data_IF_224531000989
#
_entry.id   IF_224531000989
#
_cell.length_a   1.000
_cell.length_b   1.000
_cell.length_c   1.000
_cell.angle_alpha   90.00
_cell.angle_beta   90.00
_cell.angle_gamma   90.00
#
_symmetry.space_group_name_H-M   'P 1'
#
loop_
_entity.id
_entity.type
_entity.pdbx_description
1 polymer ?
#
# COMPACT_ATOMS: atom_id res chain seq x y z
N UNK A 1 7.57 -8.72 13.04
CA UNK A 1 7.74 -9.85 12.07
C UNK A 1 9.42 -10.32 12.76
N UNK A 2 9.76 -11.80 12.58
CA UNK A 2 10.84 -12.30 13.70
C UNK A 2 11.71 -13.22 12.36
N UNK A 3 10.99 -13.37 11.24
CA UNK A 3 11.64 -13.84 10.39
C UNK A 3 10.91 -13.40 8.99
N UNK A 4 12.00 -13.45 8.09
CA UNK A 4 11.66 -13.09 6.67
C UNK A 4 12.66 -14.21 5.50
N UNK A 5 11.99 -14.74 4.89
CA UNK A 5 12.76 -15.55 3.78
C UNK A 5 12.12 -15.74 2.75
N UNK A 6 13.24 -15.49 1.45
CA UNK A 6 13.16 -15.07 0.42
C UNK A 6 13.64 -16.04 -0.75
N UNK A 7 12.67 -17.06 -1.79
CA UNK A 7 13.45 -18.01 -2.57
C UNK A 7 13.12 -17.09 -3.71
N UNK A 8 14.21 -17.62 -4.83
CA UNK A 8 13.77 -16.72 -6.33
C UNK A 8 13.61 -15.62 -6.39
N UNK A 9 13.72 -14.73 -5.81
CA UNK A 9 12.86 -13.25 -6.09
C UNK A 9 14.05 -12.33 -5.95
N UNK A 10 13.42 -11.56 -7.37
CA UNK A 10 14.55 -10.49 -7.81
C UNK A 10 15.98 -11.25 -7.74
N UNK A 11 17.22 -10.30 -7.00
CA UNK A 11 18.47 -11.00 -6.81
C UNK A 11 18.72 -11.96 -6.03
N UNK A 12 17.64 -12.85 -5.24
CA UNK A 12 18.06 -13.36 -3.97
C UNK A 12 17.50 -15.02 -4.60
N UNK A 13 18.75 -15.74 -4.53
CA UNK A 13 17.97 -16.89 -5.06
C UNK A 13 17.94 -17.60 -3.45
N UNK A 14 18.17 -17.46 -2.54
CA UNK A 14 17.47 -18.15 -1.11
C UNK A 14 18.43 -17.20 0.04
N UNK A 15 17.57 -16.14 0.80
CA UNK A 15 17.96 -15.63 1.82
C UNK A 15 17.15 -16.03 2.69
N UNK A 16 17.70 -15.77 3.83
CA UNK A 16 16.76 -15.62 5.12
C UNK A 16 17.41 -14.47 6.28
N UNK A 17 16.40 -13.05 6.74
CA UNK A 17 16.91 -12.51 8.09
C UNK A 17 16.15 -12.74 8.88
N UNK A 18 16.57 -12.40 10.44
CA UNK A 18 16.20 -13.14 11.54
C UNK A 18 16.21 -11.78 12.39
N UNK A 19 15.22 -10.79 11.90
CA UNK A 19 15.61 -9.06 12.59
C UNK A 19 14.58 -9.34 14.49
N UNK A 20 15.14 -8.49 15.10
CA UNK A 20 14.78 -8.60 16.24
C UNK A 20 13.46 -7.30 15.98
N UNK A 21 12.60 -6.88 16.91
CA UNK A 21 12.33 -5.82 17.27
C UNK A 21 12.87 -4.74 17.21
N UNK A 22 12.38 -3.19 17.02
CA UNK A 22 12.76 -2.15 16.45
C UNK A 22 13.41 -1.94 15.08
N UNK A 23 13.64 -0.46 14.90
CA UNK A 23 14.09 -0.54 13.53
C UNK A 23 15.74 -1.41 12.87
N UNK A 24 15.49 -1.66 11.89
CA UNK A 24 16.04 -2.26 10.67
C UNK A 24 16.86 -1.84 9.60
N UNK A 25 17.80 -1.30 9.44
CA UNK A 25 18.58 -0.33 8.63
C UNK A 25 19.37 -1.61 7.62
N UNK A 26 19.06 -1.10 6.50
CA UNK A 26 19.55 -1.58 5.22
C UNK A 26 20.51 -0.80 4.76
N UNK A 27 22.17 -1.17 4.70
CA UNK A 27 22.99 -0.29 4.08
C UNK A 27 23.54 -1.30 2.96
N UNK A 28 24.49 -0.55 2.12
CA UNK A 28 25.25 -1.31 0.58
C UNK A 28 24.80 -0.26 -0.49
N UNK A 29 25.71 -0.69 -1.64
CA UNK A 29 25.62 0.24 -2.94
C UNK A 29 24.23 0.33 -3.47
N UNK A 30 24.33 0.88 -4.73
CA UNK A 30 23.00 1.23 -5.18
C UNK A 30 23.25 0.19 -6.13
N UNK A 31 21.62 -0.54 -6.08
CA UNK A 31 21.59 -2.10 -7.26
C UNK A 31 21.74 -3.31 -6.09
N UNK A 32 22.50 -3.26 -4.85
CA UNK A 32 22.49 -4.47 -4.22
C UNK A 32 21.13 -5.04 -3.66
N UNK A 33 20.37 -4.48 -3.69
CA UNK A 33 19.40 -5.25 -3.39
C UNK A 33 18.46 -4.65 -2.51
N UNK A 34 18.75 -4.02 -1.58
CA UNK A 34 18.14 -2.82 -0.22
C UNK A 34 16.56 -3.14 -0.44
N UNK A 35 15.98 -2.05 -1.99
CA UNK A 35 14.62 -2.09 -1.82
C UNK A 35 13.87 -3.26 -2.22
N UNK A 36 14.61 -4.71 -2.76
CA UNK A 36 13.86 -5.60 -3.28
C UNK A 36 13.84 -6.78 -1.36
N UNK A 37 14.10 -6.53 -0.71
CA UNK A 37 13.85 -6.35 1.20
C UNK A 37 12.52 -6.09 1.28
N UNK A 38 12.94 -4.51 1.07
CA UNK A 38 11.34 -4.06 1.63
C UNK A 38 10.46 -4.77 0.27
N UNK A 39 10.62 -4.56 -0.73
CA UNK A 39 9.42 -5.04 -1.79
C UNK A 39 8.83 -6.33 -1.26
N UNK A 40 9.89 -7.64 -0.83
CA UNK A 40 9.63 -8.71 -0.16
C UNK A 40 8.28 -8.16 1.09
N UNK A 41 8.76 -7.70 2.18
CA UNK A 41 7.95 -7.27 3.30
C UNK A 41 6.82 -6.77 2.62
N UNK A 42 6.90 -6.16 1.40
CA UNK A 42 5.36 -5.37 1.36
C UNK A 42 4.73 -6.17 0.11
N UNK A 43 4.83 -7.70 -0.14
CA UNK A 43 4.25 -8.86 -0.71
C UNK A 43 3.58 -9.27 0.81
N UNK A 44 4.04 -9.46 1.83
CA UNK A 44 3.05 -9.60 2.93
C UNK A 44 2.10 -8.66 3.40
N UNK A 45 1.57 -8.04 3.14
CA UNK A 45 0.57 -6.91 3.26
C UNK A 45 -0.22 -7.45 1.98
N UNK A 46 -1.62 -7.11 2.19
CA UNK A 46 -2.75 -6.71 0.63
C UNK A 46 -2.00 -5.92 -0.53
N UNK A 47 -2.18 -6.25 -1.54
CA UNK A 47 -2.15 -5.83 -2.95
C UNK A 47 -0.81 -5.85 -3.89
N UNK A 48 -0.24 -4.93 -4.19
CA UNK A 48 0.48 -5.75 -5.52
C UNK A 48 1.83 -5.06 -4.96
N UNK A 49 2.63 -5.45 -3.61
CA UNK A 49 3.64 -4.72 -3.56
C UNK A 49 3.78 -3.20 -3.75
N UNK A 50 5.67 -2.69 -3.15
CA UNK A 50 6.01 -2.17 -2.94
C UNK A 50 6.10 -1.18 -4.61
N UNK A 51 6.46 -1.83 -5.32
CA UNK A 51 6.59 -1.19 -7.02
C UNK A 51 5.39 -1.50 -8.11
N UNK A 52 4.57 -2.38 -7.09
CA UNK A 52 3.06 -2.99 -8.43
C UNK A 52 4.10 -3.42 -9.79
N UNK A 53 4.93 -4.21 -9.40
CA UNK A 53 5.31 -5.14 -10.68
C UNK A 53 4.51 -6.10 -11.02
N UNK A 54 4.65 -6.53 -12.24
CA UNK A 54 3.89 -7.92 -12.66
C UNK A 54 4.79 -9.18 -11.54
N UNK A 55 4.01 -9.95 -11.81
CA UNK A 55 4.40 -10.69 -10.94
C UNK A 55 5.46 -12.07 -11.18
N UNK A 56 5.51 -12.39 -12.72
CA UNK A 56 6.59 -12.71 -13.66
C UNK A 56 7.97 -11.85 -13.89
N UNK A 57 7.47 -10.56 -13.30
CA UNK A 57 8.71 -9.69 -13.62
C UNK A 57 9.56 -9.77 -11.95
N UNK A 58 9.11 -10.45 -10.77
CA UNK A 58 9.89 -10.22 -9.53
C UNK A 58 10.65 -11.82 -9.78
N UNK A 59 10.47 -12.78 -10.89
CA UNK A 59 11.46 -13.63 -10.75
C UNK A 59 12.50 -13.72 -10.84
N UNK A 60 13.30 -14.52 -10.17
CA UNK A 60 15.07 -14.09 -10.54
C UNK A 60 15.39 -14.36 -11.68
N UNK A 61 16.27 -12.85 -12.34
CA UNK A 61 16.85 -13.17 -13.30
C UNK A 61 18.12 -13.86 -13.25
N UNK A 62 18.45 -14.83 -13.80
CA UNK A 62 19.73 -15.61 -13.35
C UNK A 62 20.65 -14.92 -14.91
N UNK A 63 22.36 -14.45 -14.54
CA UNK A 63 23.06 -14.01 -15.70
C UNK A 63 23.29 -14.92 -16.59
N UNK A 64 23.38 -14.98 -17.69
CA UNK A 64 23.52 -15.87 -19.26
C UNK A 64 24.65 -16.72 -18.64
N UNK A 65 25.84 -16.37 -18.04
CA UNK A 65 26.69 -15.96 -18.13
C UNK A 65 27.39 -17.91 -17.00
N UNK A 66 25.93 -18.07 -16.19
CA UNK A 66 25.84 -19.08 -15.16
C UNK A 66 24.81 -20.34 -16.06
N UNK A 67 24.88 -20.82 -16.68
CA UNK A 67 24.07 -21.96 -17.01
C UNK A 67 23.21 -23.10 -16.21
N UNK A 68 22.17 -22.46 -15.02
CA UNK A 68 21.80 -23.92 -13.90
C UNK A 68 20.83 -24.75 -15.02
N UNK A 69 21.45 -25.95 -15.06
CA UNK A 69 20.46 -27.16 -15.17
C UNK A 69 19.22 -27.08 -14.56
N UNK A 70 18.93 -26.27 -14.01
CA UNK A 70 17.75 -25.63 -13.43
C UNK A 70 16.86 -24.41 -13.87
N UNK A 71 15.79 -24.36 -13.91
CA UNK A 71 15.29 -22.86 -14.57
C UNK A 71 15.07 -22.30 -13.38
N UNK A 72 15.10 -20.90 -12.75
CA UNK A 72 14.40 -20.01 -11.57
C UNK A 72 13.44 -21.01 -11.31
N UNK A 73 12.96 -21.46 -9.97
CA UNK A 73 11.18 -21.31 -9.74
C UNK A 73 10.39 -20.50 -9.88
N UNK A 74 9.15 -20.45 -9.76
CA UNK A 74 8.74 -18.98 -9.36
C UNK A 74 9.09 -18.91 -7.59
N UNK A 75 9.22 -17.31 -7.50
CA UNK A 75 8.99 -16.83 -6.81
C UNK A 75 8.23 -16.90 -5.38
N UNK A 76 8.75 -17.16 -4.07
CA UNK A 76 8.60 -17.21 -2.86
C UNK A 76 9.04 -16.28 -1.51
N UNK A 77 8.44 -15.88 -1.06
CA UNK A 77 8.57 -15.15 0.62
C UNK A 77 7.56 -15.87 1.44
N UNK A 78 8.42 -16.01 2.53
CA UNK A 78 8.00 -16.51 3.29
C UNK A 78 8.22 -15.79 4.81
N UNK A 79 7.52 -15.66 5.85
CA UNK A 79 7.48 -14.52 7.14
C UNK A 79 6.90 -15.60 8.64
N UNK A 80 7.63 -15.10 9.20
CA UNK A 80 7.18 -15.26 10.73
C UNK A 80 6.40 -13.93 11.49
N UNK A 81 5.03 -14.04 11.32
CA UNK A 81 4.93 -12.66 11.96
C UNK A 81 4.70 -12.43 13.66
N UNK A 82 5.06 -11.80 14.75
CA UNK A 82 3.99 -11.18 16.03
C UNK A 82 3.56 -10.17 16.24
N UNK A 83 2.03 -10.95 16.82
CA UNK A 83 1.18 -9.86 16.45
C UNK A 83 0.54 -9.33 18.09
N UNK A 84 -0.72 -8.85 18.10
CA UNK A 84 -1.70 -9.02 19.37
C UNK A 84 -1.96 -10.25 19.10
N UNK A 85 -2.48 -10.87 18.25
CA UNK A 85 -2.82 -12.27 18.23
C UNK A 85 -1.84 -13.45 18.71
N UNK A 86 -0.90 -13.38 18.56
CA UNK A 86 0.15 -14.03 18.83
C UNK A 86 1.34 -14.37 17.98
N UNK A 87 1.49 -15.22 17.60
CA UNK A 87 2.97 -15.74 16.65
C UNK A 87 1.93 -16.26 15.32
N UNK A 88 2.01 -15.60 14.14
CA UNK A 88 1.25 -16.36 12.95
C UNK A 88 2.68 -16.60 11.90
N UNK A 89 2.46 -17.83 10.82
CA UNK A 89 3.65 -17.56 9.66
C UNK A 89 2.56 -18.00 8.28
N UNK A 90 3.13 -16.97 7.54
CA UNK A 90 2.47 -16.31 6.45
C UNK A 90 3.44 -16.35 5.68
N UNK A 91 3.08 -16.70 4.26
CA UNK A 91 3.97 -17.00 2.88
C UNK A 91 2.94 -16.02 2.02
N UNK A 92 3.63 -16.07 0.56
CA UNK A 92 3.22 -15.38 -0.59
C UNK A 92 3.83 -15.83 -1.83
N UNK A 93 3.39 -16.23 -2.66
CA UNK A 93 4.78 -16.63 -4.58
C UNK A 93 3.55 -16.64 -5.14
N UNK A 94 4.42 -16.73 -6.52
CA UNK A 94 3.74 -16.76 -8.09
C UNK A 94 3.60 -18.42 -8.16
N UNK A 95 2.06 -18.02 -8.20
CA UNK A 95 2.01 -19.81 -9.43
C UNK A 95 2.35 -20.43 -9.97
N UNK A 96 3.77 -21.46 -10.20
CA UNK A 96 4.37 -21.49 -11.22
C UNK A 96 2.99 -22.52 -12.24
N UNK A 97 2.05 -23.09 -11.58
CA UNK A 97 0.99 -23.76 -12.44
C UNK A 97 0.44 -22.80 -13.39
N UNK A 98 0.27 -21.86 -13.16
CA UNK A 98 -0.61 -20.59 -13.60
C UNK A 98 -0.29 -20.06 -15.61
N UNK A 99 -1.09 -20.59 -16.12
CA UNK A 99 -0.72 -20.72 -17.60
C UNK A 99 -0.56 -18.82 -17.91
N UNK A 100 -1.10 -17.46 -17.05
CA UNK A 100 -0.77 -16.60 -16.97
C UNK A 100 0.49 -16.03 -16.36
N UNK A 101 0.94 -16.82 -15.31
CA UNK A 101 1.95 -16.43 -14.87
C UNK A 101 1.86 -15.45 -13.73
N UNK A 102 0.76 -14.77 -13.64
CA UNK A 102 0.05 -13.73 -12.65
C UNK A 102 -0.98 -13.94 -11.89
N UNK A 103 -0.79 -15.49 -11.64
CA UNK A 103 -1.62 -15.73 -10.07
C UNK A 103 -0.84 -15.87 -8.67
N UNK A 104 -0.85 -15.13 -7.90
CA UNK A 104 -0.22 -15.11 -6.71
C UNK A 104 -1.16 -15.97 -5.53
N UNK A 105 -0.21 -16.81 -4.89
CA UNK A 105 -0.80 -17.73 -3.31
C UNK A 105 -0.65 -16.62 -2.91
N UNK A 106 -1.22 -17.18 -1.44
CA UNK A 106 -0.86 -16.73 -0.56
C UNK A 106 -1.13 -18.21 0.54
N UNK A 107 -0.54 -18.22 1.51
CA UNK A 107 -0.82 -19.15 2.80
C UNK A 107 -0.41 -18.75 4.21
N UNK A 108 -1.03 -19.22 5.01
CA UNK A 108 -1.10 -19.05 6.43
C UNK A 108 -1.39 -20.13 7.08
N UNK A 109 -0.10 -20.29 8.00
CA UNK A 109 0.31 -21.25 9.23
C UNK A 109 -0.05 -22.72 8.23
N UNK A 110 0.10 -22.46 6.62
CA UNK A 110 0.52 -23.25 6.09
C UNK A 110 -0.44 -24.17 5.02
N UNK A 111 -1.81 -23.28 4.82
CA UNK A 111 -3.07 -23.63 4.51
C UNK A 111 -3.06 -22.32 3.36
N UNK A 112 -3.93 -22.88 2.23
CA UNK A 112 -4.17 -21.83 1.14
C UNK A 112 -4.94 -20.72 1.73
N UNK A 113 -4.59 -19.51 1.51
CA UNK A 113 -5.93 -18.30 2.39
C UNK A 113 -6.91 -17.93 0.77
N UNK A 114 -8.21 -17.71 1.04
CA UNK A 114 -8.97 -17.57 0.06
C UNK A 114 -8.39 -16.02 -1.17
N UNK A 115 -7.77 -15.52 -0.33
CA UNK A 115 -7.34 -14.45 -1.00
C UNK A 115 -6.36 -14.02 -0.43
N UNK A 116 -5.59 -12.79 -1.02
CA UNK A 116 -4.50 -12.03 -0.07
C UNK A 116 -4.63 -11.08 0.94
N UNK A 117 -6.44 -10.49 0.98
CA UNK A 117 -6.69 -9.77 1.83
C UNK A 117 -6.56 -10.49 3.00
N UNK A 118 -6.60 -11.53 3.44
CA UNK A 118 -6.16 -12.25 4.63
C UNK A 118 -5.10 -12.10 5.08
N UNK A 119 -3.46 -11.46 4.66
CA UNK A 119 -2.79 -10.83 4.88
C UNK A 119 -2.93 -10.03 5.69
N UNK A 120 -4.14 -8.92 5.85
CA UNK A 120 -4.45 -7.56 6.39
C UNK A 120 -4.49 -8.40 8.07
N UNK A 121 -5.29 -9.46 8.29
CA UNK A 121 -5.31 -9.78 9.68
C UNK A 121 -3.76 -10.22 10.35
N UNK A 122 -2.89 -10.59 9.37
CA UNK A 122 -1.96 -10.69 9.97
C UNK A 122 -0.63 -9.78 10.40
N UNK A 123 -0.61 -8.83 9.01
CA UNK A 123 0.61 -7.97 8.86
C UNK A 123 -0.37 -6.78 8.35
N UNK A 124 -0.07 -5.74 8.90
CA UNK A 124 0.06 -3.98 8.65
C UNK A 124 1.24 -3.41 7.96
N UNK A 125 1.34 -3.41 6.78
CA UNK A 125 2.40 -2.17 6.28
C UNK A 125 1.65 -1.16 5.71
N UNK A 126 3.05 -0.44 5.28
CA UNK A 126 2.62 1.29 4.86
C UNK A 126 4.22 1.67 4.25
N UNK A 127 4.36 1.94 3.21
CA UNK A 127 6.28 2.05 2.97
C UNK A 127 6.31 3.72 1.81
N UNK A 128 7.06 4.13 1.94
CA UNK A 128 7.55 5.46 1.57
C UNK A 128 8.60 5.33 0.59
N UNK A 129 8.21 5.76 -0.63
CA UNK A 129 9.57 5.42 -1.81
C UNK A 129 10.22 6.60 -2.68
N UNK A 130 11.14 7.12 -3.00
CA UNK A 130 11.27 7.89 -3.89
C UNK A 130 10.34 8.51 -4.90
N UNK A 131 9.62 7.45 -4.92
CA UNK A 131 8.88 7.53 -6.40
C UNK A 131 7.58 8.63 -5.75
N UNK A 132 7.38 8.26 -4.52
CA UNK A 132 6.13 8.29 -3.73
C UNK A 132 6.02 10.28 -3.72
N UNK A 133 7.09 10.91 -3.76
CA UNK A 133 8.06 11.97 -3.42
C UNK A 133 6.71 13.24 -4.63
N UNK A 134 6.48 12.25 -5.44
CA UNK A 134 5.29 13.19 -6.62
C UNK A 134 3.94 12.90 -6.15
N UNK A 135 3.64 12.08 -5.05
CA UNK A 135 1.88 11.58 -4.59
C UNK A 135 1.45 13.49 -4.95
N UNK A 136 1.94 13.92 -4.81
CA UNK A 136 0.79 15.24 -4.43
C UNK A 136 0.93 15.97 -5.98
N UNK A 137 1.81 15.47 -6.77
CA UNK A 137 2.03 16.42 -8.47
C UNK A 137 0.93 15.54 -9.36
N UNK A 138 1.24 14.09 -8.91
CA UNK A 138 0.71 13.33 -10.02
C UNK A 138 -0.85 13.06 -9.74
N UNK A 139 -1.33 12.33 -10.38
CA UNK A 139 -3.15 12.53 -10.63
C UNK A 139 -3.50 11.62 -9.95
N UNK A 140 -4.83 11.61 -9.69
CA UNK A 140 -6.27 11.20 -8.47
C UNK A 140 -6.29 9.97 -7.99
N UNK A 141 -5.37 8.99 -9.38
CA UNK A 141 -5.16 7.59 -9.21
C UNK A 141 -3.92 7.01 -8.59
N UNK A 142 -3.16 8.12 -8.04
CA UNK A 142 -1.65 7.65 -7.28
C UNK A 142 -2.09 7.88 -5.88
N UNK A 143 -3.30 8.96 -5.19
CA UNK A 143 -3.75 9.39 -3.89
C UNK A 143 -4.74 8.14 -3.73
N UNK A 144 -5.34 7.98 -4.51
CA UNK A 144 -6.38 7.28 -4.40
C UNK A 144 -5.70 5.15 -3.79
N UNK A 145 -4.41 4.92 -4.45
CA UNK A 145 -3.83 3.98 -4.34
C UNK A 145 -2.98 4.05 -2.93
N UNK A 146 -2.61 5.41 -2.46
CA UNK A 146 -1.82 5.76 -1.39
C UNK A 146 -3.11 5.61 -0.13
N UNK A 147 -4.62 5.92 -0.58
CA UNK A 147 -5.05 6.07 0.74
C UNK A 147 -5.70 5.25 0.64
N UNK A 148 -6.49 3.75 -0.13
CA UNK A 148 -6.80 2.53 -0.04
C UNK A 148 -5.83 1.75 0.98
N UNK A 149 -4.35 1.75 0.96
CA UNK A 149 -3.10 1.00 1.50
C UNK A 149 -3.45 1.73 2.98
N UNK A 150 -3.55 2.58 3.40
CA UNK A 150 -3.96 3.37 4.72
C UNK A 150 -5.54 2.85 5.69
N UNK A 151 -6.17 2.81 4.48
CA UNK A 151 -7.57 1.94 4.70
C UNK A 151 -7.83 0.78 4.83
N UNK A 152 -6.84 -0.25 4.74
CA UNK A 152 -6.31 -1.59 4.86
C UNK A 152 -5.80 -1.73 6.33
N UNK A 153 -5.34 -0.52 6.66
CA UNK A 153 -4.69 -0.67 8.13
C UNK A 153 -6.32 -0.56 8.96
N UNK A 154 -6.89 0.34 8.64
CA UNK A 154 -8.12 0.71 9.55
C UNK A 154 -9.26 -0.50 9.51
N UNK A 155 -9.29 -1.41 8.09
CA UNK A 155 -10.95 -2.11 7.55
C UNK A 155 -9.46 -3.20 6.92
N UNK A 156 -9.53 -4.73 7.00
CA UNK A 156 -9.01 -5.99 6.57
C UNK A 156 -9.69 -5.90 5.18
N UNK A 157 -10.89 -5.53 5.37
CA UNK A 157 -12.10 -5.86 4.30
C UNK A 157 -12.17 -5.00 3.52
N UNK A 158 -11.55 -3.87 3.46
CA UNK A 158 -11.25 -2.73 2.20
C UNK A 158 -10.85 -3.44 1.15
N UNK A 159 -9.69 -4.28 1.37
CA UNK A 159 -9.40 -4.64 0.18
C UNK A 159 -9.96 -5.85 -0.90
N UNK A 160 -10.97 -6.60 -0.69
CA UNK A 160 -11.79 -6.83 -0.81
C UNK A 160 -12.57 -6.61 -1.79
N UNK A 161 -13.29 -5.02 -1.06
CA UNK A 161 -14.47 -4.31 -1.51
C UNK A 161 -13.55 -3.41 -2.88
N UNK A 162 -13.04 -2.76 -2.38
CA UNK A 162 -12.04 -2.68 -3.79
C UNK A 162 -12.02 -3.49 -5.34
N UNK A 163 -11.51 -4.32 -4.89
CA UNK A 163 -11.49 -5.45 -5.82
C UNK A 163 -12.42 -5.67 -6.22
N UNK A 164 -13.82 -6.24 -5.06
CA UNK A 164 -14.80 -6.55 -5.99
C UNK A 164 -15.63 -5.38 -6.91
N UNK A 165 -14.85 -4.14 -6.15
CA UNK A 165 -16.07 -2.87 -7.11
C UNK A 165 -15.34 -3.16 -8.30
N UNK A 166 -13.74 -2.90 -8.34
CA UNK A 166 -12.85 -3.17 -10.09
C UNK A 166 -13.43 -4.09 -10.88
N UNK A 167 -13.48 -5.68 -10.34
CA UNK A 167 -14.06 -6.48 -11.21
C UNK A 167 -15.15 -5.61 -11.88
N UNK A 168 -16.40 -5.77 -11.04
CA UNK A 168 -18.02 -5.53 -11.62
C UNK A 168 -17.42 -4.07 -12.69
N UNK A 169 -16.98 -3.76 -12.40
CA UNK A 169 -16.38 -2.27 -13.23
C UNK A 169 -16.20 -2.68 -14.21
N UNK A 170 -15.30 -3.19 -14.55
CA UNK A 170 -14.72 -3.77 -15.53
C UNK A 170 -15.88 -4.84 -16.69
N UNK A 171 -16.53 -5.79 -15.66
CA UNK A 171 -17.37 -6.56 -16.78
C UNK A 171 -18.36 -5.35 -17.14
N UNK A 172 -18.80 -4.25 -16.55
CA UNK A 172 -19.86 -3.77 -16.96
C UNK A 172 -19.42 -3.09 -17.79
N UNK A 173 -18.30 -1.90 -18.45
CA UNK A 173 -17.10 -1.53 -18.77
C UNK A 173 -17.19 -3.02 -20.37
N UNK A 174 -16.95 -3.60 -20.47
CA UNK A 174 -16.59 -4.80 -21.41
C UNK A 174 -18.46 -5.15 -22.00
N UNK A 175 -18.96 -4.77 -21.44
CA UNK A 175 -20.41 -5.23 -21.87
C UNK A 175 -20.54 -4.21 -22.56
N UNK A 176 -20.88 -3.00 -22.28
CA UNK A 176 -20.86 -2.11 -22.78
C UNK A 176 -20.30 -1.66 -24.28
N UNK A 177 -19.03 -2.13 -24.11
CA UNK A 177 -17.90 -1.98 -25.41
C UNK A 177 -18.63 -3.04 -26.86
N UNK A 178 -19.17 -3.90 -26.55
CA UNK A 178 -19.97 -5.19 -26.87
C UNK A 178 -20.50 -4.61 -28.55
N UNK A 179 -20.39 -4.88 -29.49
CA UNK A 179 -21.28 -4.19 -30.73
C UNK A 179 -22.91 -5.10 -30.60
N UNK A 180 -22.55 -5.92 -30.08
CA UNK A 180 -24.18 -6.22 -29.71
C UNK A 180 -24.90 -5.68 -28.37
N UNK A 181 -26.25 -4.93 -28.33
CA UNK A 181 -26.60 -4.64 -26.78
C UNK A 181 -26.68 -5.73 -25.78
N UNK A 182 -25.97 -5.37 -24.85
CA UNK A 182 -26.13 -6.42 -23.62
C UNK A 182 -26.97 -6.25 -22.95
N UNK A 183 -27.62 -7.53 -22.49
CA UNK A 183 -28.53 -7.84 -21.66
C UNK A 183 -28.60 -6.70 -20.71
N UNK A 184 -30.11 -5.91 -20.56
CA UNK A 184 -30.56 -4.66 -19.99
C UNK A 184 -30.57 -5.91 -18.56
N UNK A 185 -31.06 -6.66 -17.63
CA UNK A 185 -31.09 -7.04 -16.97
C UNK A 185 -29.83 -7.72 -16.12
N UNK A 186 -28.85 -7.98 -17.07
CA UNK A 186 -27.59 -8.47 -16.53
C UNK A 186 -26.57 -6.91 -16.19
N UNK A 187 -26.55 -6.49 -16.98
CA UNK A 187 -26.42 -4.34 -16.82
C UNK A 187 -27.10 -4.36 -15.37
N UNK A 188 -28.16 -4.14 -15.54
CA UNK A 188 -29.16 -3.61 -13.64
C UNK A 188 -28.22 -4.35 -12.69
N UNK A 189 -28.06 -5.75 -12.99
CA UNK A 189 -27.37 -6.78 -11.63
C UNK A 189 -26.04 -6.37 -11.63
N UNK A 190 -25.03 -6.02 -12.56
CA UNK A 190 -23.71 -5.54 -12.63
C UNK A 190 -23.68 -4.08 -11.77
N UNK A 191 -24.73 -2.92 -11.58
CA UNK A 191 -24.89 -1.99 -11.91
C UNK A 191 -24.93 -1.70 -10.01
N UNK A 192 -25.81 -2.82 -9.83
CA UNK A 192 -26.87 -2.70 -7.73
C UNK A 192 -25.31 -3.30 -7.38
N UNK A 193 -24.21 -4.45 -7.96
CA UNK A 193 -23.35 -4.82 -7.26
C UNK A 193 -22.23 -3.60 -7.46
N UNK A 194 -21.93 -3.01 -7.76
CA UNK A 194 -20.88 -2.09 -8.34
C UNK A 194 -21.67 -0.91 -7.12
N UNK A 195 -22.54 -0.63 -7.17
CA UNK A 195 -23.11 0.41 -6.19
C UNK A 195 -23.02 -0.14 -4.69
N UNK A 196 -23.75 -1.12 -4.54
CA UNK A 196 -23.32 -1.79 -3.05
C UNK A 196 -21.35 -1.70 -2.53
N UNK A 197 -20.75 -2.61 -3.06
CA UNK A 197 -19.39 -2.13 -3.55
C UNK A 197 -19.30 -0.79 -3.01
N UNK A 198 -19.48 0.14 -4.36
CA UNK A 198 -18.83 1.61 -4.54
C UNK A 198 -18.87 2.23 -3.79
N UNK A 199 -20.28 2.01 -2.70
CA UNK A 199 -20.87 3.18 -1.28
C UNK A 199 -19.79 2.20 -0.31
N UNK A 200 -19.46 0.90 -0.35
CA UNK A 200 -18.61 0.45 1.11
C UNK A 200 -17.14 0.61 1.06
N UNK A 201 -16.69 1.11 -0.10
CA UNK A 201 -15.55 1.66 -0.74
C UNK A 201 -15.31 3.24 -0.10
N UNK A 202 -16.31 4.44 -0.94
CA UNK A 202 -16.32 5.08 -0.35
C UNK A 202 -16.98 5.73 1.16
N UNK A 203 -17.70 5.15 1.85
CA UNK A 203 -17.58 5.20 3.24
C UNK A 203 -16.51 4.74 4.23
N UNK A 204 -15.37 3.13 3.90
CA UNK A 204 -14.68 3.43 4.47
C UNK A 204 -13.55 4.49 4.38
N UNK A 205 -13.32 4.77 3.00
CA UNK A 205 -12.04 6.47 2.66
C UNK A 205 -12.85 7.55 3.39
N UNK A 206 -14.05 7.99 3.57
CA UNK A 206 -14.34 8.68 4.30
C UNK A 206 -14.02 8.61 5.62
N UNK A 207 -14.26 7.45 6.05
CA UNK A 207 -14.39 7.07 7.85
C UNK A 207 -12.39 7.31 7.78
N UNK A 208 -11.49 6.74 7.32
CA UNK A 208 -10.18 6.82 7.15
C UNK A 208 -10.11 8.53 7.42
N UNK A 209 -9.53 8.45 6.05
CA UNK A 209 -9.74 10.45 6.42
C UNK A 209 -10.04 11.29 7.31
N UNK A 210 -11.32 11.16 7.51
CA UNK A 210 -11.78 11.97 9.33
C UNK A 210 -11.04 11.51 10.38
N UNK A 211 -10.65 10.09 10.52
CA UNK A 211 -9.71 10.10 11.48
C UNK A 211 -8.13 10.99 11.40
N UNK A 212 -7.42 10.24 10.28
CA UNK A 212 -6.44 10.91 9.47
C UNK A 212 -6.48 11.82 10.11
N UNK A 213 -6.89 12.55 9.19
CA UNK A 213 -7.35 14.30 9.54
C UNK A 213 -7.16 14.98 11.24
N UNK A 214 -8.23 13.99 11.75
CA UNK A 214 -7.72 14.70 13.60
C UNK A 214 -6.34 14.29 14.19
N UNK A 215 -5.71 13.15 13.78
CA UNK A 215 -4.53 12.83 14.15
C UNK A 215 -3.28 13.56 13.33
N UNK A 216 -3.47 14.04 12.32
CA UNK A 216 -2.51 15.08 11.19
C UNK A 216 -2.85 16.22 11.92
N UNK A 217 -4.03 16.91 11.97
CA UNK A 217 -3.99 18.51 12.86
C UNK A 217 -3.41 18.57 14.40
N UNK A 218 -3.46 17.49 15.30
CA UNK A 218 -2.61 17.38 16.21
C UNK A 218 -1.15 16.95 16.31
N UNK A 219 -0.50 17.28 14.88
CA UNK A 219 1.32 17.10 14.50
C UNK A 219 2.19 18.00 14.97
N UNK A 220 2.84 18.28 15.92
CA UNK A 220 3.79 19.36 16.10
C UNK A 220 5.19 18.89 15.92
N UNK A 221 5.89 19.28 15.99
CA UNK A 221 7.53 18.99 15.57
C UNK A 221 7.77 19.54 14.12
N UNK A 222 8.73 18.85 13.87
CA UNK A 222 9.65 18.89 12.55
C UNK A 222 8.70 18.29 11.23
N UNK A 223 7.67 17.95 11.44
CA UNK A 223 6.66 17.35 10.19
C UNK A 223 5.57 18.59 10.58
N UNK A 224 5.23 19.13 9.52
CA UNK A 224 3.91 19.95 9.18
C UNK A 224 2.92 19.20 10.08
N UNK A 225 1.55 19.67 10.76
CA UNK A 225 0.44 19.40 10.52
C UNK A 225 -0.10 19.41 8.48
N UNK A 226 -0.49 18.34 8.36
CA UNK A 226 -1.40 17.86 7.12
C UNK A 226 -3.19 17.87 7.38
N UNK A 227 -4.06 18.65 6.66
CA UNK A 227 -5.29 18.57 6.72
C UNK A 227 -5.88 17.75 5.50
N UNK A 228 -6.61 16.94 5.77
CA UNK A 228 -6.95 15.78 4.85
C UNK A 228 -8.47 16.08 4.55
N UNK A 229 -8.95 15.89 3.29
CA UNK A 229 -10.46 15.73 2.57
C UNK A 229 -10.12 14.84 1.47
N UNK A 230 -11.56 14.12 1.45
CA UNK A 230 -12.24 13.33 0.50
C UNK A 230 -13.09 13.95 -0.37
N UNK A 231 -12.62 14.50 -2.15
CA UNK A 231 -13.94 14.93 -2.99
C UNK A 231 -13.98 13.77 -3.98
N UNK A 232 -15.69 14.21 -4.20
CA UNK A 232 -16.08 12.99 -5.04
C UNK A 232 -17.57 12.82 -4.76
N UNK A 233 -18.20 12.21 -6.19
CA UNK A 233 -19.51 12.97 -6.11
C UNK A 233 -20.35 11.49 -4.81
N UNK A 234 -19.71 10.55 -4.59
CA UNK A 234 -20.62 10.09 -3.79
C UNK A 234 -20.00 9.49 -2.55
N UNK A 235 -18.94 10.42 -2.51
CA UNK A 235 -18.38 10.82 -1.14
C UNK A 235 -19.29 12.50 -0.73
N UNK A 236 -19.36 12.87 -1.63
CA UNK A 236 -20.24 14.14 -1.05
C UNK A 236 -22.10 13.45 -1.15
N UNK A 237 -22.77 12.49 -1.45
CA UNK A 237 -23.70 12.15 -1.42
C UNK A 237 -23.91 11.29 0.39
N UNK A 238 -22.58 10.90 1.02
CA UNK A 238 -22.56 10.05 2.21
C UNK A 238 -22.86 11.00 3.09
N UNK A 239 -22.49 12.29 2.88
CA UNK A 239 -22.48 13.60 3.87
C UNK A 239 -23.77 13.43 4.16
N UNK A 240 -24.87 13.66 3.21
CA UNK A 240 -26.00 14.14 2.79
C UNK A 240 -26.96 13.16 3.39
N UNK A 241 -26.82 12.16 2.89
CA UNK A 241 -28.18 10.66 2.66
C UNK A 241 -27.37 9.97 3.30
N UNK A 242 -28.17 8.61 3.69
CA UNK A 242 -28.20 7.58 4.36
C UNK A 242 -27.73 6.81 3.04
N UNK A 243 -26.48 5.82 3.58
CA UNK A 243 -26.10 4.71 2.66
C UNK A 243 -26.98 4.12 2.06
N UNK A 244 -28.19 3.68 2.11
CA UNK A 244 -29.01 3.29 1.02
C UNK A 244 -28.88 3.80 0.27
N UNK A 245 -30.04 5.27 0.72
CA UNK A 245 -30.28 6.13 -0.56
C UNK A 245 -29.14 6.45 -1.50
N UNK A 246 -27.87 6.69 -0.96
CA UNK A 246 -27.01 6.79 -1.42
C UNK A 246 -26.93 5.23 -2.80
N UNK A 247 -26.89 4.57 -2.07
CA UNK A 247 -26.40 3.14 -3.46
C UNK A 247 -27.77 2.87 -4.17
N UNK A 248 -28.86 3.24 -3.72
CA UNK A 248 -30.31 3.35 -5.34
C UNK A 248 -29.48 4.51 -5.81
N UNK A 249 -29.54 5.78 -5.58
CA UNK A 249 -29.28 6.86 -6.72
C UNK A 249 -28.17 6.41 -7.16
N UNK A 250 -26.87 5.63 -7.05
CA UNK A 250 -25.60 5.25 -7.60
C UNK A 250 -26.51 4.30 -8.78
N UNK A 251 -26.40 3.46 -8.40
CA UNK A 251 -27.14 2.25 -9.25
C UNK A 251 -27.59 3.30 -10.45
N UNK A 252 -28.81 3.68 -9.83
CA UNK A 252 -29.71 4.76 -10.91
C UNK A 252 -29.03 5.53 -11.57
N UNK A 253 -27.68 6.20 -11.47
CA UNK A 253 -27.19 7.60 -11.80
C UNK A 253 -26.39 6.49 -13.35
N UNK A 254 -25.95 4.90 -12.64
CA UNK A 254 -25.24 3.91 -13.38
C UNK A 254 -25.97 3.30 -14.85
N UNK A 255 -27.00 3.21 -14.69
CA UNK A 255 -28.01 2.85 -15.64
C UNK A 255 -28.73 4.45 -16.67
N UNK A 256 -28.35 5.42 -16.30
CA UNK A 256 -29.06 6.53 -16.87
C UNK A 256 -27.58 7.09 -17.78
N UNK A 257 -26.03 6.23 -17.63
CA UNK A 257 -25.05 7.35 -17.78
C UNK A 257 -24.52 6.02 -19.24
N UNK A 258 -25.31 4.62 -19.71
CA UNK A 258 -24.64 3.59 -20.11
C UNK A 258 -24.49 4.03 -21.30
N UNK A 259 -24.96 4.83 -22.13
CA UNK A 259 -24.89 5.33 -23.81
C UNK A 259 -23.33 6.31 -23.53
N UNK A 260 -23.77 7.10 -22.74
CA UNK A 260 -22.00 8.02 -22.10
C UNK A 260 -21.06 7.36 -21.79
N UNK A 261 -20.77 6.17 -21.00
CA UNK A 261 -20.04 5.11 -20.84
C UNK A 261 -19.58 4.50 -21.71
N UNK A 262 -20.57 4.15 -22.56
CA UNK A 262 -19.87 3.24 -23.88
C UNK A 262 -19.57 3.95 -25.02
N UNK A 263 -20.20 5.07 -25.31
CA UNK A 263 -19.63 6.04 -25.79
C UNK A 263 -17.53 6.30 -25.50
N UNK A 264 -17.88 6.52 -24.40
CA UNK A 264 -16.03 7.13 -23.72
C UNK A 264 -15.38 5.81 -23.07
N UNK A 265 -15.85 4.71 -23.52
CA UNK A 265 -15.08 3.60 -23.15
C UNK A 265 -14.79 3.51 -21.12
N UNK A 266 -15.60 4.26 -20.50
CA UNK A 266 -15.46 4.74 -19.21
C UNK A 266 -16.49 4.94 -18.52
N UNK A 267 -15.92 4.51 -17.13
CA UNK A 267 -17.39 4.67 -16.42
C UNK A 267 -16.95 6.06 -15.23
N UNK A 268 -18.18 7.26 -15.91
CA UNK A 268 -17.88 8.52 -15.53
C UNK A 268 -17.97 8.86 -14.01
N UNK A 269 -18.70 7.74 -13.12
CA UNK A 269 -19.38 7.98 -11.92
C UNK A 269 -18.70 6.66 -10.84
N UNK A 270 -18.10 6.93 -9.67
CA UNK A 270 -17.91 6.24 -8.80
C UNK A 270 -16.73 6.52 -8.04
N UNK A 271 -16.46 5.66 -7.12
CA UNK A 271 -15.49 5.91 -5.94
C UNK A 271 -13.94 5.47 -6.70
N UNK A 272 -13.86 5.10 -7.73
CA UNK A 272 -12.60 5.41 -8.68
C UNK A 272 -12.65 6.51 -9.51
N UNK A 273 -13.57 7.98 -9.22
CA UNK A 273 -13.27 9.22 -9.44
C UNK A 273 -12.73 10.25 -8.66
N UNK A 274 -13.29 9.76 -6.86
CA UNK A 274 -12.45 10.27 -5.88
C UNK A 274 -10.95 10.77 -5.89
N UNK A 275 -10.79 12.01 -5.14
CA UNK A 275 -9.94 12.52 -4.88
C UNK A 275 -9.43 12.55 -3.29
N UNK A 276 -8.27 12.37 -2.59
CA UNK A 276 -7.91 12.93 -1.47
C UNK A 276 -7.17 14.25 -1.77
N UNK A 277 -7.79 15.24 -1.14
CA UNK A 277 -6.93 16.94 -0.75
C UNK A 277 -6.38 16.66 0.30
N UNK A 278 -5.08 17.71 0.21
CA UNK A 278 -3.87 17.46 1.10
C UNK A 278 -3.62 18.88 1.22
N UNK A 279 -4.01 19.71 2.61
CA UNK A 279 -3.50 20.79 2.63
C UNK A 279 -2.47 21.32 4.26
N UNK A 280 -1.09 21.95 3.90
CA UNK A 280 -0.34 22.13 4.74
C UNK A 280 -1.37 23.02 5.99
N UNK A 281 -1.33 22.08 7.44
CA UNK A 281 -1.76 22.77 8.35
C UNK A 281 -1.76 23.92 8.46
N UNK A 282 -0.55 24.67 8.52
CA UNK A 282 -0.31 26.18 8.69
C UNK A 282 -0.34 27.66 7.71
N UNK A 283 0.10 26.93 6.63
CA UNK A 283 -0.15 27.97 5.48
C UNK A 283 -1.62 27.40 4.84
N UNK A 284 -2.35 26.61 4.84
CA UNK A 284 -3.13 26.62 3.86
C UNK A 284 -3.26 26.19 2.71
N UNK A 285 -1.81 26.46 2.42
CA UNK A 285 -1.63 25.93 1.10
C UNK A 285 -1.55 24.34 0.30
N UNK A 286 -2.67 23.96 -1.04
CA UNK A 286 -2.51 22.60 -1.34
C UNK A 286 -1.29 22.01 -1.36
N UNK A 287 -0.78 20.71 -0.78
CA UNK A 287 0.20 19.49 -0.66
C UNK A 287 1.13 20.06 -2.60
N UNK A 288 0.07 19.78 -3.30
CA UNK A 288 0.87 19.99 -4.70
C UNK A 288 1.07 21.66 -5.12
N UNK A 289 1.27 22.52 -4.41
CA UNK A 289 1.71 23.77 -4.72
C UNK A 289 3.15 24.00 -3.31
N UNK A 290 3.18 23.57 -2.22
CA UNK A 290 4.37 23.12 -1.24
C UNK A 290 5.44 23.17 -1.97
N UNK A 291 6.49 23.42 -1.66
CA UNK A 291 8.18 22.86 -2.00
C UNK A 291 8.00 21.41 -1.87
N UNK A 292 8.36 20.95 -2.75
CA UNK A 292 9.24 19.40 -2.81
C UNK A 292 9.29 18.83 -1.27
N UNK A 293 10.77 19.85 -0.42
CA UNK A 293 10.60 19.37 0.78
C UNK A 293 9.06 19.71 1.67
N UNK A 294 8.60 20.31 1.75
CA UNK A 294 7.21 20.27 2.57
C UNK A 294 6.49 19.23 1.93
N UNK A 295 6.49 18.97 0.51
CA UNK A 295 5.49 18.01 0.38
C UNK A 295 6.00 16.26 0.82
N UNK A 296 7.37 16.00 0.53
CA UNK A 296 7.94 14.98 1.47
C UNK A 296 7.56 14.84 3.32
N UNK A 297 7.72 16.25 3.63
CA UNK A 297 7.23 16.23 4.72
C UNK A 297 6.26 15.87 5.12
N UNK A 298 4.89 16.66 4.90
CA UNK A 298 3.65 16.36 4.44
C UNK A 298 3.74 14.88 4.21
N UNK A 299 4.13 14.30 3.58
CA UNK A 299 4.14 12.68 3.22
C UNK A 299 4.36 11.80 3.87
N UNK A 300 5.76 12.46 4.87
CA UNK A 300 6.03 11.56 5.98
C UNK A 300 5.14 11.74 7.37
N UNK A 301 4.81 12.93 7.69
CA UNK A 301 3.57 13.67 8.88
C UNK A 301 2.45 12.73 8.87
N UNK A 302 1.64 12.93 7.58
CA UNK A 302 0.62 11.87 7.17
C UNK A 302 0.80 9.73 7.96
N UNK A 303 2.24 9.22 6.73
CA UNK A 303 2.36 8.17 7.36
C UNK A 303 2.91 8.00 9.09
N UNK A 304 3.51 8.77 9.85
CA UNK A 304 3.82 8.95 11.10
C UNK A 304 2.38 8.97 12.09
N UNK A 305 1.02 10.05 11.52
CA UNK A 305 0.11 9.65 11.96
C UNK A 305 -0.44 8.57 12.03
N UNK A 306 -0.66 8.17 10.68
CA UNK A 306 -1.56 6.76 10.15
C UNK A 306 -0.75 5.91 11.23
N UNK A 307 0.51 5.55 11.22
CA UNK A 307 0.81 4.72 12.37
C UNK A 307 0.69 4.81 14.23
N UNK A 308 0.77 6.10 14.48
CA UNK A 308 0.23 6.60 15.73
C UNK A 308 -1.12 6.20 15.96
N UNK A 309 -2.27 6.57 15.12
CA UNK A 309 -3.26 6.13 14.77
C UNK A 309 -3.97 4.32 14.78
N UNK A 310 -3.16 3.90 14.37
CA UNK A 310 -2.98 2.21 14.09
C UNK A 310 -2.56 1.77 15.56
N UNK A 311 -1.22 2.28 15.91
CA UNK A 311 -1.00 2.08 17.71
C UNK A 311 -1.79 2.13 18.37
N UNK A 312 -2.62 3.30 19.17
CA UNK A 312 -3.49 3.64 19.65
C UNK A 312 -5.06 3.02 19.74
N UNK A 313 -5.45 2.32 18.41
CA UNK A 313 -6.16 1.90 17.56
C UNK A 313 -6.09 0.46 18.28
N UNK A 314 -5.38 -0.18 17.81
CA UNK A 314 -5.17 -1.80 18.00
C UNK A 314 -4.02 -2.17 18.79
N UNK A 315 -3.37 -1.42 19.24
CA UNK A 315 -2.15 -1.86 20.01
C UNK A 315 -1.41 -2.57 19.31
N UNK A 316 -1.29 -2.75 17.90
CA UNK A 316 -0.58 -2.50 16.78
C UNK A 316 -0.03 -1.63 15.99
N UNK A 317 1.71 -2.07 15.73
CA UNK A 317 2.19 -0.54 14.82
C UNK A 317 2.57 -1.34 13.54
N UNK A 318 2.16 -0.50 12.50
CA UNK A 318 2.43 -1.00 11.19
C UNK A 318 3.82 -0.97 10.62
N UNK A 319 4.06 -1.99 10.41
CA UNK A 319 5.42 -2.33 9.40
C UNK A 319 5.85 -1.33 8.54
N UNK A 320 6.44 0.09 9.18
CA UNK A 320 7.39 1.16 8.48
C UNK A 320 8.71 0.49 7.09
N UNK A 321 8.09 0.76 6.04
CA UNK A 321 9.18 0.36 4.89
C UNK A 321 9.61 1.60 4.26
N UNK A 322 10.78 2.30 4.71
CA UNK A 322 11.42 3.62 4.34
C UNK A 322 12.41 3.35 3.50
N UNK A 323 12.07 3.56 2.10
CA UNK A 323 13.30 3.40 0.92
C UNK A 323 13.99 4.82 0.81
N UNK A 324 15.12 5.09 1.21
CA UNK A 324 15.97 6.18 0.74
C UNK A 324 15.21 7.62 1.41
N UNK A 325 14.54 6.99 2.65
CA UNK A 325 13.61 8.36 3.30
C UNK A 325 14.59 9.63 3.86
N UNK A 326 15.40 8.80 4.51
CA UNK A 326 16.65 9.83 5.48
C UNK A 326 17.79 10.47 4.75
N UNK A 327 17.99 10.18 3.32
CA UNK A 327 18.82 10.52 3.23
C UNK A 327 18.07 11.70 1.84
N UNK A 328 16.95 11.93 1.93
CA UNK A 328 16.96 13.59 1.14
C UNK A 328 15.99 14.37 2.48
N UNK A 329 16.68 14.22 4.00
CA UNK A 329 15.94 14.69 5.01
C UNK A 329 17.33 15.54 5.34
N UNK A 330 17.38 16.69 5.90
CA UNK A 330 17.58 17.74 6.45
C UNK A 330 17.94 16.93 8.22
N UNK A 331 18.86 17.56 8.43
CA UNK A 331 19.08 16.67 10.32
C UNK A 331 18.55 16.87 11.24
N UNK A 332 17.99 18.16 11.23
CA UNK A 332 16.54 18.42 12.41
C UNK A 332 14.72 17.21 11.65
N UNK A 333 14.89 17.26 10.70
CA UNK A 333 13.92 16.33 10.32
C UNK A 333 14.11 14.67 10.21
N UNK A 334 15.48 14.41 10.22
CA UNK A 334 15.43 13.17 9.82
C UNK A 334 15.56 12.45 11.84
N UNK A 335 16.37 13.92 12.41
CA UNK A 335 16.34 13.62 14.20
C UNK A 335 14.81 13.12 14.26
N UNK A 336 13.87 13.87 13.99
CA UNK A 336 12.49 13.28 14.65
C UNK A 336 11.99 12.61 13.92
N UNK A 337 12.10 12.00 12.90
CA UNK A 337 11.98 10.88 12.38
C UNK A 337 12.28 9.41 12.98
N UNK A 338 13.51 9.79 12.98
CA UNK A 338 14.20 8.59 14.24
C UNK A 338 13.37 8.72 15.98
N UNK A 339 13.53 9.34 16.24
CA UNK A 339 12.47 9.34 17.78
C UNK A 339 10.93 9.25 17.36
N UNK A 340 10.17 9.35 16.35
CA UNK A 340 9.02 9.05 16.08
C UNK A 340 8.88 7.17 15.83
N UNK A 341 10.07 7.38 15.25
CA UNK A 341 9.95 5.33 15.03
C UNK A 341 10.59 4.75 16.15
N UNK A 342 11.00 4.98 17.22
CA UNK A 342 11.78 4.73 18.65
C UNK A 342 10.54 4.65 19.35
N UNK A 343 9.59 5.99 19.04
CA UNK A 343 8.08 6.07 20.30
C UNK A 343 7.03 5.36 19.64
N UNK A 344 6.99 5.11 18.37
CA UNK A 344 6.13 4.31 17.86
C UNK A 344 6.23 2.58 18.43
N UNK A 345 7.64 2.10 18.78
CA UNK A 345 7.96 0.41 19.47
C UNK A 345 7.65 -0.12 18.24
N UNK A 346 7.41 0.43 17.20
CA UNK A 346 7.15 -0.79 15.94
C UNK A 346 8.33 -1.24 15.02
N UNK A 347 8.39 -2.13 14.09
CA UNK A 347 9.30 -2.76 13.12
C UNK A 347 9.59 -1.65 12.30
N UNK A 348 10.71 -0.91 11.86
CA UNK A 348 10.56 0.02 10.75
C UNK A 348 11.93 0.03 10.08
N UNK A 349 12.16 -0.48 8.43
CA UNK A 349 13.19 -1.08 7.84
C UNK A 349 13.50 0.65 6.80
N UNK A 350 14.53 0.58 7.12
CA UNK A 350 14.99 1.82 6.56
C UNK A 350 15.96 1.60 5.21
N UNK A 351 16.32 1.79 4.50
CA UNK A 351 17.90 1.58 2.98
C UNK A 351 18.54 2.94 2.94
N UNK A 352 19.86 3.15 2.84
CA UNK A 352 20.62 4.06 2.61
C UNK A 352 21.91 3.20 2.40
N UNK A 353 22.83 4.22 1.48
CA UNK A 353 23.98 4.07 0.68
C UNK A 353 25.10 4.00 2.43
N UNK A 354 24.80 5.28 2.78
CA UNK A 354 25.94 5.56 4.01
C UNK A 354 25.12 4.72 5.38
N UNK A 355 25.88 4.23 6.05
CA UNK A 355 25.75 3.88 7.32
C UNK A 355 25.64 5.04 8.28
N UNK A 356 26.35 6.10 7.86
CA UNK A 356 26.46 7.68 9.09
C UNK A 356 25.07 8.15 9.22
N UNK A 357 24.25 7.98 8.16
CA UNK A 357 23.20 8.68 7.81
C UNK A 357 22.25 8.63 9.13
N UNK A 358 22.21 7.35 9.97
CA UNK A 358 21.50 6.26 10.64
C UNK A 358 22.35 6.44 12.40
N UNK A 359 23.18 7.18 12.45
CA UNK A 359 23.94 7.26 13.64
C UNK A 359 23.00 7.66 14.56
N UNK A 360 21.73 8.34 14.34
CA UNK A 360 20.86 8.93 15.33
C UNK A 360 19.55 7.84 15.55
N UNK A 361 19.63 7.20 14.45
CA UNK A 361 18.88 5.79 15.91
C UNK A 361 19.42 5.27 16.89
N UNK A 362 19.07 4.38 17.91
CA UNK A 362 19.25 4.25 19.35
C UNK A 362 19.65 2.91 19.02
N UNK A 363 20.28 2.13 20.27
CA UNK A 363 21.53 1.05 20.33
C UNK A 363 20.23 0.13 20.01
N UNK A 364 18.89 0.45 19.75
CA UNK A 364 17.73 -0.85 19.35
C UNK A 364 17.74 -1.28 17.84
N UNK A 365 18.45 0.00 17.04
CA UNK A 365 18.77 -0.30 15.28
C UNK A 365 19.73 -1.40 15.24
N UNK A 366 19.16 -2.41 14.33
CA UNK A 366 19.66 -3.20 13.80
C UNK A 366 20.57 -2.92 12.23
N UNK A 367 21.68 -3.45 12.02
CA UNK A 367 22.55 -3.18 10.73
C UNK A 367 22.41 -4.37 9.97
N UNK A 368 22.19 -4.33 8.34
CA UNK A 368 22.91 -5.35 7.79
C UNK A 368 23.12 -4.42 6.50
N UNK A 369 24.67 -5.38 6.06
CA UNK A 369 25.25 -4.78 4.96
C UNK A 369 24.85 -5.71 3.74
N UNK A 370 24.07 -5.17 2.57
CA UNK A 370 24.01 -6.02 1.24
C UNK A 370 24.83 -5.58 -0.06
N UNK A 371 25.35 -6.74 -0.33
CA UNK A 371 26.50 -6.65 -1.68
C UNK A 371 26.03 -7.81 -2.21
N UNK A 372 25.46 -7.21 -3.47
CA UNK A 372 25.17 -8.16 -4.48
C UNK A 372 23.94 -9.54 -4.05
N UNK A 373 23.13 -8.77 -3.99
CA UNK A 373 22.43 -9.71 -2.81
C UNK A 373 22.36 -10.98 -1.82
N UNK A 374 23.56 -10.72 -1.13
CA UNK A 374 24.08 -11.18 -0.32
C UNK A 374 23.91 -10.29 1.27
N UNK A 375 23.64 -11.40 2.18
CA UNK A 375 23.44 -10.15 3.68
C UNK A 375 24.02 -10.01 4.34
N UNK A 376 24.71 -9.35 4.83
CA UNK A 376 26.02 -9.57 6.29
C UNK A 376 25.69 -8.70 7.40
N UNK A 377 25.63 -8.94 9.16
CA UNK A 377 25.53 -8.14 9.90
C UNK A 377 26.86 -7.44 10.11
#
# INVERSE_FOLDING_TARGET
MTRLTLTDFRGYASTRIEPAAGPVVLTGPNGAGKTNLLEAVSFLAPGRGLRRARLTEIDRRVPPARPTNTPPGAWAIAATVSGPSGEARIGTGRDAASESGERRIVLIEGAPAKSQAALAEHLCAIWLTPQMDRLFTDGASARRRFLDRLVYGFDPGHAHRVNAYELVMRERARLLAEDRPADPAWLTALEGRMAEHGIAVAAARLDAVARLDAVCAETKGAFPAARLSLAGEIEAWLGDKAALAAEEEFARRLAAARRNDAASGTTGLGPHRADLGVRHGGTHMEASQCSTGEQKALLIGIVLAFARSMARRRGDVPVLLLDEVAAHLDETRRAALYGEIEDLGGQAWLTGTDPALFAGLGSGAQFFDIKDAVISR
#
